data_IF_747293105805
#
_entry.id   IF_747293105805
#
_cell.length_a   1.000
_cell.length_b   1.000
_cell.length_c   1.000
_cell.angle_alpha   90.00
_cell.angle_beta   90.00
_cell.angle_gamma   90.00
#
_symmetry.space_group_name_H-M   'P 1'
#
loop_
_entity.id
_entity.type
_entity.pdbx_description
1 polymer ?
#
# COMPACT_ATOMS: atom_id res chain seq x y z
N UNK A 1 16.05 -17.59 -4.94
CA UNK A 1 14.31 -17.06 -4.24
C UNK A 1 15.21 -15.25 -4.35
N UNK A 2 13.78 -14.81 -4.74
CA UNK A 2 14.44 -13.06 -4.27
C UNK A 2 13.11 -12.36 -3.74
N UNK A 3 13.26 -11.41 -3.23
CA UNK A 3 11.89 -10.31 -2.86
C UNK A 3 12.04 -8.93 -3.70
N UNK A 4 11.14 -9.02 -4.46
CA UNK A 4 10.89 -7.88 -4.79
C UNK A 4 10.13 -6.76 -4.17
N UNK A 5 10.39 -5.47 -2.93
CA UNK A 5 9.24 -4.79 -2.76
C UNK A 5 9.23 -3.53 -3.78
N UNK A 6 7.94 -3.10 -3.46
CA UNK A 6 7.14 -2.17 -4.49
C UNK A 6 6.75 -0.91 -3.28
N UNK A 7 7.23 -0.33 -2.92
CA UNK A 7 6.51 0.83 -2.11
C UNK A 7 5.78 1.77 -2.17
N UNK A 8 4.20 2.13 -1.83
CA UNK A 8 3.65 2.97 -2.21
C UNK A 8 2.77 2.30 -2.84
N UNK A 9 2.25 1.37 -3.10
CA UNK A 9 1.39 0.10 -4.04
C UNK A 9 0.82 -0.69 -3.38
N UNK A 10 -0.24 -1.32 -3.07
CA UNK A 10 -0.92 -2.07 -2.92
C UNK A 10 -1.19 -3.15 -4.26
N UNK A 11 -1.11 -4.03 -4.08
CA UNK A 11 -1.66 -4.81 -5.09
C UNK A 11 -3.70 -4.88 -5.13
N UNK A 12 -4.15 -5.00 -4.06
CA UNK A 12 -5.74 -4.77 -3.65
C UNK A 12 -6.24 -3.37 -3.23
N UNK A 13 -5.12 -2.76 -2.61
CA UNK A 13 -5.82 -1.62 -2.50
C UNK A 13 -5.37 -0.27 -3.20
N UNK A 14 -4.63 -0.53 -4.41
CA UNK A 14 -3.88 0.83 -5.13
C UNK A 14 -2.79 1.57 -4.63
N UNK A 15 -2.60 2.76 -5.25
CA UNK A 15 -1.63 3.76 -4.92
C UNK A 15 -1.90 3.94 -3.19
N UNK A 16 -0.91 4.12 -2.72
CA UNK A 16 -1.06 4.44 -1.03
C UNK A 16 0.16 4.58 0.00
N UNK A 17 0.68 5.65 0.39
CA UNK A 17 1.88 5.83 0.98
C UNK A 17 1.76 5.03 2.05
N UNK A 18 1.43 4.42 2.41
CA UNK A 18 0.86 3.28 3.61
C UNK A 18 0.43 2.04 3.11
N UNK A 19 1.13 1.22 1.73
CA UNK A 19 0.75 0.38 1.24
C UNK A 19 2.10 0.04 0.64
N UNK A 20 3.01 -1.67 0.85
CA UNK A 20 3.78 -2.04 0.43
C UNK A 20 3.08 -3.37 -0.06
N UNK A 21 4.02 -3.74 -1.47
CA UNK A 21 3.63 -5.14 -1.50
C UNK A 21 5.20 -5.62 -2.12
N UNK A 22 5.23 -6.92 -1.55
CA UNK A 22 6.33 -7.58 -1.42
C UNK A 22 5.79 -9.16 -2.88
N UNK A 23 6.42 -8.93 -3.76
CA UNK A 23 6.47 -10.15 -4.82
C UNK A 23 7.77 -11.06 -3.96
N UNK A 24 7.45 -12.44 -3.74
CA UNK A 24 8.23 -13.62 -3.27
C UNK A 24 8.44 -14.44 -4.63
N UNK A 25 10.00 -14.88 -4.60
CA UNK A 25 9.84 -15.08 -5.77
C UNK A 25 10.76 -17.03 -5.32
N UNK A 26 9.50 -17.91 -5.24
CA UNK A 26 10.12 -18.67 -4.88
C UNK A 26 11.29 -19.61 -5.65
N UNK A 27 11.60 -20.93 -5.70
CA UNK A 27 12.91 -21.85 -5.91
C UNK A 27 11.97 -22.40 -7.17
N UNK A 28 13.03 -23.04 -8.41
CA UNK A 28 12.23 -24.12 -9.02
C UNK A 28 11.73 -25.10 -8.47
N UNK A 29 10.68 -25.59 -9.32
CA UNK A 29 9.75 -26.96 -8.87
C UNK A 29 10.83 -28.07 -8.41
N UNK A 30 11.68 -28.09 -8.94
CA UNK A 30 12.78 -29.06 -9.03
C UNK A 30 13.49 -29.08 -7.67
N UNK A 31 13.68 -27.50 -6.84
CA UNK A 31 14.61 -27.48 -5.75
C UNK A 31 13.73 -27.82 -4.40
N UNK A 32 12.21 -27.65 -4.80
CA UNK A 32 11.31 -28.16 -3.42
C UNK A 32 10.46 -29.12 -3.99
N UNK A 33 10.92 -30.31 -3.83
CA UNK A 33 10.21 -31.14 -4.06
C UNK A 33 8.42 -31.62 -2.95
N UNK A 34 9.32 -31.38 -2.28
CA UNK A 34 8.10 -31.65 -1.09
C UNK A 34 7.07 -30.73 -0.95
N UNK A 35 5.57 -31.80 -0.44
CA UNK A 35 4.34 -31.19 -0.87
C UNK A 35 4.21 -30.14 0.55
N UNK A 36 4.83 -29.67 1.60
CA UNK A 36 5.04 -28.26 2.21
C UNK A 36 5.78 -27.74 2.04
N UNK A 37 6.38 -27.47 0.52
CA UNK A 37 7.34 -26.29 -0.09
C UNK A 37 6.31 -25.35 -1.33
N UNK A 38 5.32 -26.52 -1.42
CA UNK A 38 4.22 -26.01 -2.31
C UNK A 38 3.79 -24.37 -1.99
N UNK A 39 3.81 -23.63 -3.01
CA UNK A 39 3.19 -22.12 -2.72
C UNK A 39 1.69 -22.09 -1.75
N UNK A 40 0.58 -22.92 -2.24
CA UNK A 40 -0.49 -22.57 -1.07
C UNK A 40 -0.46 -23.11 0.42
N UNK A 41 0.51 -24.31 0.64
CA UNK A 41 1.45 -24.77 1.89
C UNK A 41 1.98 -23.73 2.60
N UNK A 42 2.75 -22.75 2.32
CA UNK A 42 3.58 -22.10 2.58
C UNK A 42 2.86 -20.80 3.25
N UNK A 43 1.93 -20.54 2.64
CA UNK A 43 0.71 -19.33 2.96
C UNK A 43 0.97 -19.26 4.47
N UNK A 44 0.02 -20.08 4.97
CA UNK A 44 -0.45 -20.48 6.35
C UNK A 44 0.72 -19.82 7.38
N UNK A 45 2.20 -20.23 6.92
CA UNK A 45 3.25 -20.77 7.60
C UNK A 45 3.85 -19.10 7.79
N UNK A 46 3.95 -18.09 6.51
CA UNK A 46 4.47 -16.95 6.08
C UNK A 46 3.24 -15.92 6.94
N UNK A 47 2.18 -16.18 6.27
CA UNK A 47 0.92 -15.31 7.43
C UNK A 47 1.41 -15.31 9.27
N UNK A 48 1.98 -16.66 9.63
CA UNK A 48 2.15 -16.73 10.88
C UNK A 48 3.11 -16.16 11.28
N UNK A 49 4.22 -16.39 10.63
CA UNK A 49 5.48 -15.37 10.82
C UNK A 49 5.23 -13.63 10.80
N UNK A 50 4.90 -13.42 10.33
CA UNK A 50 4.52 -11.89 9.91
C UNK A 50 3.49 -11.27 10.79
N UNK A 51 2.78 -12.22 11.15
CA UNK A 51 2.12 -11.99 12.92
C UNK A 51 2.67 -11.51 14.12
N UNK A 52 4.32 -11.89 14.05
CA UNK A 52 5.00 -11.51 14.81
C UNK A 52 5.16 -9.95 14.84
N UNK A 53 5.16 -9.46 13.44
CA UNK A 53 5.43 -7.95 13.41
C UNK A 53 3.93 -7.10 13.42
N UNK A 54 4.03 -6.03 14.51
CA UNK A 54 2.41 -6.08 15.31
C UNK A 54 2.13 -4.76 14.15
N UNK A 55 2.76 -3.84 13.59
CA UNK A 55 2.06 -2.80 12.74
C UNK A 55 1.47 -2.89 11.57
N UNK A 56 1.95 -3.69 10.69
CA UNK A 56 1.49 -4.16 9.25
C UNK A 56 0.53 -4.68 9.32
N UNK A 57 -0.53 -5.03 8.61
CA UNK A 57 -1.72 -5.68 8.26
C UNK A 57 -1.15 -6.62 6.92
N UNK A 58 -0.29 -7.74 7.51
CA UNK A 58 0.12 -8.57 6.48
C UNK A 58 -1.05 -9.12 5.66
N UNK A 59 -0.73 -9.28 4.38
CA UNK A 59 -2.28 -9.83 3.54
C UNK A 59 -1.13 -11.33 2.38
N UNK A 60 -1.24 -12.28 2.48
CA UNK A 60 -0.24 -13.32 1.73
C UNK A 60 -1.08 -14.19 1.24
N UNK A 61 -0.94 -13.81 -0.08
CA UNK A 61 -2.00 -14.59 -1.27
C UNK A 61 -0.81 -15.03 -2.63
N UNK A 62 -1.44 -16.17 -3.51
CA UNK A 62 -1.10 -16.16 -4.75
C UNK A 62 -1.47 -15.20 -5.19
N UNK A 63 -0.84 -15.10 -6.72
CA UNK A 63 -1.36 -14.47 -7.71
C UNK A 63 -2.56 -15.26 -8.86
N UNK A 64 -3.36 -14.34 -9.46
CA UNK A 64 -4.25 -15.73 -10.18
C UNK A 64 -3.40 -16.48 -11.17
N UNK A 65 -4.26 -17.48 -11.44
CA UNK A 65 -3.66 -18.62 -12.29
C UNK A 65 -3.49 -17.90 -13.97
N UNK A 66 -4.23 -17.02 -14.11
CA UNK A 66 -4.34 -16.46 -15.38
C UNK A 66 -3.95 -14.85 -15.44
N UNK A 67 -2.91 -14.20 -15.54
CA UNK A 67 -2.91 -12.99 -15.73
C UNK A 67 -4.00 -11.93 -16.15
N UNK A 68 -3.95 -11.04 -15.87
CA UNK A 68 -5.26 -10.10 -15.91
C UNK A 68 -6.59 -10.52 -15.63
N UNK A 69 -6.66 -11.73 -15.25
CA UNK A 69 -8.08 -12.01 -14.37
C UNK A 69 -8.23 -12.00 -12.73
N UNK A 70 -8.05 -10.49 -12.88
CA UNK A 70 -8.05 -10.14 -11.18
C UNK A 70 -6.59 -10.21 -10.45
N UNK A 71 -6.41 -9.64 -9.39
CA UNK A 71 -5.93 -9.18 -8.11
C UNK A 71 -5.44 -10.61 -7.24
N UNK A 72 -5.68 -11.19 -7.06
CA UNK A 72 -5.85 -12.61 -6.32
C UNK A 72 -6.72 -13.64 -6.77
N UNK A 73 -6.84 -14.83 -6.50
CA UNK A 73 -7.39 -16.11 -6.55
C UNK A 73 -8.83 -16.01 -5.68
N UNK A 74 -10.02 -16.31 -6.48
CA UNK A 74 -10.95 -15.82 -5.65
C UNK A 74 -12.00 -14.84 -6.13
N UNK A 75 -13.26 -14.39 -5.10
CA UNK A 75 -13.96 -13.98 -5.72
C UNK A 75 -14.26 -12.47 -5.47
N UNK A 76 -14.20 -11.26 -6.49
CA UNK A 76 -14.07 -9.93 -5.86
C UNK A 76 -15.64 -9.41 -5.48
N UNK A 77 -15.79 -8.96 -4.08
CA UNK A 77 -16.84 -8.28 -4.14
C UNK A 77 -16.71 -6.83 -3.92
N UNK A 78 -18.24 -6.07 -4.06
CA UNK A 78 -17.73 -4.64 -4.27
C UNK A 78 -18.87 -4.46 -3.31
N UNK A 79 -18.23 -3.78 -1.85
CA UNK A 79 -19.54 -2.78 -1.40
C UNK A 79 -19.64 -1.59 -1.61
N UNK A 80 -20.96 -1.33 -1.93
CA UNK A 80 -20.81 0.15 -2.34
C UNK A 80 -21.89 1.17 -1.43
N UNK A 81 -21.54 2.15 -0.93
CA UNK A 81 -22.70 3.21 -0.34
C UNK A 81 -23.35 4.10 -1.52
N UNK A 82 -24.81 3.51 -1.49
CA UNK A 82 -25.28 4.44 -2.75
C UNK A 82 -25.87 6.17 -1.85
N UNK A 83 -25.59 6.09 -0.60
CA UNK A 83 -25.96 7.07 -0.08
C UNK A 83 -24.87 8.18 0.00
N UNK A 84 -23.78 7.70 0.34
CA UNK A 84 -22.02 8.64 0.19
C UNK A 84 -21.87 9.36 1.34
N UNK A 85 -22.73 8.78 2.74
CA UNK A 85 -22.90 9.63 3.77
C UNK A 85 -21.59 9.37 5.11
N UNK A 86 -20.83 8.12 5.09
CA UNK A 86 -20.17 7.81 6.04
C UNK A 86 -18.62 6.94 5.59
N UNK A 87 -17.56 7.62 5.35
CA UNK A 87 -16.24 6.77 5.33
C UNK A 87 -16.40 5.84 6.42
N UNK A 88 -16.35 6.04 7.73
CA UNK A 88 -16.20 5.12 8.52
C UNK A 88 -17.33 3.87 8.64
N UNK A 89 -18.59 4.25 8.86
CA UNK A 89 -19.60 3.12 8.51
C UNK A 89 -19.70 1.94 7.39
N UNK A 90 -19.22 2.76 6.41
CA UNK A 90 -18.52 2.05 5.11
C UNK A 90 -17.25 0.64 5.94
N UNK A 91 -16.59 1.32 6.36
CA UNK A 91 -15.29 0.47 7.05
C UNK A 91 -15.80 -0.58 7.96
N UNK A 92 -16.88 -0.11 8.80
CA UNK A 92 -17.44 -0.54 10.16
C UNK A 92 -18.56 -2.00 9.27
N UNK A 93 -19.38 -1.62 8.40
CA UNK A 93 -19.64 -2.85 7.04
C UNK A 93 -19.06 -3.48 7.03
N UNK A 94 -18.07 -2.81 6.11
CA UNK A 94 -16.93 -3.89 5.55
C UNK A 94 -16.46 -4.72 6.56
N UNK A 95 -15.92 -4.36 7.86
CA UNK A 95 -15.03 -5.27 8.87
C UNK A 95 -16.37 -6.78 9.51
N UNK A 96 -17.64 -6.06 9.50
CA UNK A 96 -18.68 -7.24 9.90
C UNK A 96 -18.43 -8.10 8.96
N UNK A 97 -18.74 -7.74 7.77
CA UNK A 97 -18.61 -8.70 6.40
C UNK A 97 -17.35 -10.11 6.42
N UNK A 98 -16.19 -8.92 6.70
CA UNK A 98 -15.01 -9.84 6.55
C UNK A 98 -15.25 -10.73 7.86
N UNK A 99 -15.38 -10.37 8.90
CA UNK A 99 -15.86 -11.43 10.09
C UNK A 99 -16.43 -12.42 10.10
N UNK A 100 -17.97 -12.03 9.13
CA UNK A 100 -18.32 -12.99 8.80
C UNK A 100 -18.07 -14.21 7.36
N UNK A 101 -17.31 -13.80 6.92
CA UNK A 101 -16.57 -14.05 5.55
C UNK A 101 -15.62 -15.01 6.19
N UNK A 102 -14.75 -14.90 6.99
CA UNK A 102 -13.52 -15.36 7.91
C UNK A 102 -13.78 -16.55 8.58
N UNK A 103 -14.68 -16.60 9.17
CA UNK A 103 -16.23 -17.66 9.97
C UNK A 103 -16.63 -18.99 9.01
N UNK A 104 -16.81 -18.45 7.69
CA UNK A 104 -17.23 -19.41 6.80
C UNK A 104 -16.56 -20.77 6.15
N UNK A 105 -16.24 -22.12 6.55
CA UNK A 105 -15.61 -22.78 6.09
C UNK A 105 -15.15 -22.81 4.96
N UNK A 106 -16.25 -22.51 4.08
CA UNK A 106 -15.59 -22.85 2.83
C UNK A 106 -14.90 -21.66 2.13
N UNK A 107 -14.02 -21.07 2.71
CA UNK A 107 -13.87 -19.33 2.98
C UNK A 107 -12.27 -19.52 3.35
N UNK A 108 -11.48 -19.75 2.70
CA UNK A 108 -10.39 -19.72 3.06
C UNK A 108 -9.93 -18.32 3.79
N UNK A 109 -9.82 -17.65 2.75
CA UNK A 109 -9.84 -16.15 3.73
C UNK A 109 -10.36 -14.99 2.59
N UNK A 110 -10.72 -13.77 3.90
CA UNK A 110 -12.00 -12.83 2.97
C UNK A 110 -10.65 -11.30 3.60
N UNK A 111 -10.57 -10.58 2.92
CA UNK A 111 -10.18 -9.72 2.94
C UNK A 111 -10.21 -8.22 2.30
N UNK A 112 -9.71 -7.08 2.52
CA UNK A 112 -10.40 -5.84 1.59
C UNK A 112 -9.19 -5.02 1.97
N UNK A 113 -8.85 -3.68 1.16
CA UNK A 113 -7.85 -2.56 0.80
C UNK A 113 -8.22 -1.43 1.50
N UNK A 114 -9.76 -1.25 1.56
CA UNK A 114 -10.08 -0.12 2.08
C UNK A 114 -10.12 0.30 3.63
N UNK A 115 -9.45 1.31 3.75
CA UNK A 115 -9.48 1.67 5.63
C UNK A 115 -9.74 3.02 5.63
N UNK A 116 -10.95 3.66 6.40
CA UNK A 116 -11.36 4.76 6.55
C UNK A 116 -10.61 5.63 7.65
N UNK A 117 -9.59 5.02 8.46
CA UNK A 117 -8.64 5.52 9.44
C UNK A 117 -7.64 5.65 8.77
N UNK A 118 -7.15 6.29 7.87
CA UNK A 118 -5.81 6.22 7.53
C UNK A 118 -5.29 7.82 8.01
N UNK A 119 -4.43 7.70 9.58
CA UNK A 119 -3.92 8.78 9.73
C UNK A 119 -3.27 9.87 8.40
N UNK A 120 -4.06 10.91 8.59
CA UNK A 120 -3.31 12.41 7.47
C UNK A 120 -2.63 13.48 8.45
N UNK A 121 -1.57 13.95 8.09
CA UNK A 121 -1.21 15.51 7.88
C UNK A 121 -2.06 15.98 7.17
N UNK A 122 -2.84 17.35 8.64
CA UNK A 122 -3.32 18.09 7.67
C UNK A 122 -2.36 19.60 7.80
N UNK A 123 -2.12 20.27 6.83
CA UNK A 123 -0.95 21.63 6.84
C UNK A 123 -2.09 22.65 7.21
N UNK A 124 -2.37 23.70 8.61
CA UNK A 124 -3.09 24.51 8.22
C UNK A 124 -2.07 26.03 8.53
N UNK A 125 -2.09 26.04 6.77
CA UNK A 125 -1.73 27.39 6.78
C UNK A 125 -2.14 29.15 7.18
N UNK A 126 -1.83 29.66 8.32
CA UNK A 126 -2.15 30.62 8.69
C UNK A 126 -1.61 31.73 7.56
N UNK A 127 -3.16 32.23 6.58
CA UNK A 127 -2.32 33.09 5.63
C UNK A 127 -1.92 34.55 5.80
N UNK A 128 -2.76 35.07 6.68
CA UNK A 128 -2.35 36.19 7.46
C UNK A 128 -0.75 36.82 7.85
N UNK A 129 -0.58 35.77 8.41
CA UNK A 129 0.83 35.89 8.83
C UNK A 129 2.19 35.08 7.51
N UNK A 130 1.26 34.77 6.25
CA UNK A 130 2.30 34.53 5.55
C UNK A 130 2.07 35.44 4.44
N UNK A 131 1.41 36.71 4.48
CA UNK A 131 1.14 38.23 3.98
C UNK A 131 1.24 38.86 4.30
N UNK A 132 1.92 38.93 6.18
CA UNK A 132 2.58 39.85 6.41
C UNK A 132 4.07 40.02 6.42
N UNK A 133 4.22 38.66 5.75
CA UNK A 133 5.73 38.40 5.72
C UNK A 133 6.09 38.73 4.08
N UNK A 134 5.42 38.80 3.23
CA UNK A 134 5.30 39.27 2.17
C UNK A 134 5.83 37.33 1.42
N UNK A 135 5.34 36.32 1.87
CA UNK A 135 5.82 34.72 1.16
C UNK A 135 4.22 34.81 0.75
N UNK A 136 4.07 34.38 -0.64
CA UNK A 136 2.99 34.41 -1.25
C UNK A 136 2.49 32.64 -0.96
N UNK A 137 1.77 32.18 -0.91
CA UNK A 137 1.02 31.09 -0.74
C UNK A 137 1.46 29.85 -1.37
N UNK A 138 1.57 29.84 -2.15
CA UNK A 138 1.85 28.95 -3.83
C UNK A 138 3.45 28.88 -3.16
N UNK A 139 4.36 29.30 -3.05
CA UNK A 139 5.34 29.58 -2.34
C UNK A 139 6.14 28.56 -1.09
N UNK A 140 5.10 28.72 -0.06
CA UNK A 140 4.64 27.64 0.55
C UNK A 140 4.51 26.71 0.65
N UNK A 141 3.19 26.48 -0.11
CA UNK A 141 3.45 24.81 -0.58
C UNK A 141 3.74 23.90 -1.40
N UNK A 142 4.24 25.08 -2.83
CA UNK A 142 5.43 24.35 -3.10
C UNK A 142 6.64 23.61 -2.30
N UNK A 143 7.14 24.85 -1.55
CA UNK A 143 8.48 24.48 -0.77
C UNK A 143 8.15 22.99 0.39
N UNK A 144 6.77 23.28 1.01
CA UNK A 144 6.01 21.57 1.75
C UNK A 144 6.49 20.51 0.45
N UNK A 145 6.04 20.64 -0.66
CA UNK A 145 6.11 19.44 -1.65
C UNK A 145 7.50 19.50 -2.00
N UNK A 146 8.21 20.22 -1.82
CA UNK A 146 9.72 19.71 -2.28
C UNK A 146 10.17 19.25 -1.26
N UNK A 147 9.94 19.39 -0.05
CA UNK A 147 10.99 19.02 1.45
C UNK A 147 10.05 17.49 1.91
N UNK A 148 8.55 17.39 1.71
CA UNK A 148 7.79 16.12 1.96
C UNK A 148 7.37 15.12 1.01
N UNK A 149 7.25 15.77 0.13
CA UNK A 149 5.98 15.20 -1.23
C UNK A 149 7.41 14.67 -2.66
N UNK A 150 8.66 15.29 -2.77
CA UNK A 150 9.80 15.43 -3.42
C UNK A 150 9.07 16.05 -4.94
N UNK A 151 10.06 16.52 -5.75
CA UNK A 151 10.18 17.61 -6.74
C UNK A 151 10.60 16.69 -8.05
N UNK A 152 10.30 16.49 -8.97
CA UNK A 152 10.37 15.98 -10.42
C UNK A 152 11.30 17.74 -10.81
N UNK A 153 12.49 17.08 -11.31
CA UNK A 153 13.53 18.11 -11.50
C UNK A 153 13.80 17.59 -13.19
N UNK A 154 14.06 16.76 -13.97
CA UNK A 154 14.36 16.34 -15.09
C UNK A 154 14.70 14.62 -14.74
N UNK A 155 14.98 14.37 -16.43
CA UNK A 155 15.57 13.01 -16.92
C UNK A 155 16.63 13.22 -16.69
N UNK A 156 17.81 12.11 -16.47
CA UNK A 156 18.83 12.04 -16.87
C UNK A 156 19.44 10.64 -17.77
N UNK A 157 20.26 10.54 -18.71
CA UNK A 157 20.10 9.39 -19.52
C UNK A 157 21.78 8.95 -19.29
N UNK A 158 21.22 7.65 -18.62
CA UNK A 158 22.77 6.97 -17.81
C UNK A 158 23.03 5.98 -19.11
N UNK A 159 23.63 5.98 -19.80
CA UNK A 159 23.64 4.61 -20.93
C UNK A 159 22.51 4.58 -21.54
N UNK A 160 21.68 3.18 -21.64
CA UNK A 160 20.52 3.24 -22.10
C UNK A 160 19.27 3.05 -21.37
N UNK A 161 19.69 3.66 -20.02
CA UNK A 161 18.38 3.75 -18.89
C UNK A 161 17.99 5.36 -18.71
N UNK A 162 16.84 5.77 -18.70
CA UNK A 162 16.32 7.01 -18.47
C UNK A 162 15.97 6.84 -16.97
N UNK A 163 16.71 7.91 -16.56
CA UNK A 163 16.93 7.55 -15.09
C UNK A 163 16.39 9.49 -14.49
N UNK A 164 15.00 9.24 -13.55
CA UNK A 164 14.29 10.30 -12.98
C UNK A 164 14.98 11.23 -12.12
N UNK A 165 15.14 12.29 -12.31
CA UNK A 165 15.99 13.05 -10.97
C UNK A 165 14.79 13.74 -10.21
N UNK A 166 15.12 13.29 -9.24
CA UNK A 166 14.02 14.30 -8.24
C UNK A 166 14.86 14.54 -6.72
N UNK A 167 14.46 15.97 -6.67
CA UNK A 167 14.83 16.51 -5.53
C UNK A 167 14.00 16.56 -4.23
N UNK A 168 13.98 16.13 -3.00
CA UNK A 168 13.87 16.14 -1.47
C UNK A 168 14.23 16.31 -0.59
N UNK A 169 13.69 16.48 0.76
CA UNK A 169 14.53 17.36 1.91
C UNK A 169 15.25 15.81 2.47
N UNK A 170 16.53 15.59 3.41
CA UNK A 170 17.40 14.50 3.74
C UNK A 170 16.48 13.99 4.61
N UNK A 171 16.19 12.90 5.45
CA UNK A 171 15.09 11.82 6.02
C UNK A 171 15.38 12.83 7.24
N UNK A 172 16.59 13.11 7.92
CA UNK A 172 16.77 13.92 9.14
C UNK A 172 15.69 14.93 9.40
N UNK A 173 15.34 15.98 7.85
CA UNK A 173 14.61 16.89 7.74
C UNK A 173 13.10 16.99 7.51
N UNK A 174 12.60 15.47 7.54
CA UNK A 174 11.36 15.45 6.70
C UNK A 174 10.85 13.77 7.76
N UNK A 175 11.39 13.12 8.89
CA UNK A 175 11.06 12.12 9.66
C UNK A 175 9.81 12.52 11.18
N UNK A 176 9.80 13.65 11.40
CA UNK A 176 9.00 14.48 12.42
C UNK A 176 8.15 15.14 11.89
N UNK A 177 7.29 15.48 12.28
CA UNK A 177 5.94 16.77 11.49
C UNK A 177 6.34 17.75 12.05
#
# INVERSE_FOLDING_TARGET
SSVLSITGWGMIGGRGENQTTLVVDLKTWNERPLPEQHALNMIPKIQGLLQSIPEPRWQVFTPPAIPGLGNANGISVHIQDKVGTDPIKLDEVKNVLLAKLNTNPKILAAFAGYNAVTPKLRFNLDRTKAEMFHVPVATVYSTLQNYLGSRYVNDVNLGTQVNRVTVQADWDGRSTP
#
